data_IF_315416590035
#
_entry.id   IF_315416590035
#
_cell.length_a   1.000
_cell.length_b   1.000
_cell.length_c   1.000
_cell.angle_alpha   90.00
_cell.angle_beta   90.00
_cell.angle_gamma   90.00
#
_symmetry.space_group_name_H-M   'P 1'
#
loop_
_entity.id
_entity.type
_entity.pdbx_description
1 polymer ?
#
# COMPACT_ATOMS: atom_id res chain seq x y z
N UNK A 1 11.03 5.49 -4.55
CA UNK A 1 9.79 7.11 -4.48
C UNK A 1 10.18 7.52 -2.90
N UNK A 2 9.34 7.07 -1.77
CA UNK A 2 9.92 7.57 -0.80
C UNK A 2 11.20 8.37 -0.56
N UNK A 3 12.02 7.53 -0.68
CA UNK A 3 13.13 8.37 -0.54
C UNK A 3 13.89 9.91 -1.31
N UNK A 4 13.06 9.75 -2.61
CA UNK A 4 13.07 10.89 -3.11
C UNK A 4 12.55 12.31 -2.62
N UNK A 5 10.76 11.83 -2.20
CA UNK A 5 10.36 12.41 -1.86
C UNK A 5 11.01 13.30 -0.32
N UNK A 6 11.61 12.41 0.52
CA UNK A 6 12.21 12.51 1.89
C UNK A 6 13.33 13.69 1.62
N UNK A 7 14.26 13.55 0.31
CA UNK A 7 15.65 14.16 -0.02
C UNK A 7 15.16 15.66 -0.57
N UNK A 8 13.44 15.73 -1.35
CA UNK A 8 13.17 17.12 -1.92
C UNK A 8 13.11 17.17 -3.64
N UNK A 9 13.61 15.55 -4.17
CA UNK A 9 13.77 15.52 -5.56
C UNK A 9 12.48 15.38 -6.15
N UNK A 10 11.33 14.80 -5.37
CA UNK A 10 9.74 15.03 -5.70
C UNK A 10 9.47 15.29 -4.93
N UNK A 11 8.61 16.03 -5.76
CA UNK A 11 7.43 17.12 -4.93
C UNK A 11 5.71 16.74 -4.62
N UNK A 12 5.44 15.65 -5.22
CA UNK A 12 4.55 14.92 -4.87
C UNK A 12 4.19 13.32 -5.71
N UNK A 13 3.99 12.28 -5.28
CA UNK A 13 3.31 10.84 -5.58
C UNK A 13 2.10 10.22 -5.07
N UNK A 14 1.65 9.50 -5.51
CA UNK A 14 0.50 8.54 -5.09
C UNK A 14 1.05 7.15 -4.60
N UNK A 15 1.55 7.21 -3.52
CA UNK A 15 2.06 6.20 -2.63
C UNK A 15 0.32 4.96 -2.80
N UNK A 16 1.04 3.74 -3.62
CA UNK A 16 0.41 2.81 -3.01
C UNK A 16 0.46 1.97 -1.67
N UNK A 17 -0.81 1.20 -1.23
CA UNK A 17 -0.41 0.55 -0.42
C UNK A 17 -0.77 -1.06 -0.44
N UNK A 18 0.99 -1.17 -1.01
CA UNK A 18 1.39 -2.13 -1.86
C UNK A 18 0.78 -4.00 -1.40
N UNK A 19 1.17 -3.61 0.22
CA UNK A 19 0.79 -4.93 0.58
C UNK A 19 -0.73 -5.95 0.56
N UNK A 20 -1.75 -5.01 0.26
CA UNK A 20 -3.29 -4.50 0.04
C UNK A 20 -3.75 -5.93 -0.97
N UNK A 21 -2.89 -5.69 -1.87
CA UNK A 21 -3.02 -6.61 -2.74
C UNK A 21 -2.65 -8.11 -2.86
N UNK A 22 -1.73 -8.21 -2.37
CA UNK A 22 -1.52 -9.70 -1.69
C UNK A 22 -2.09 -10.04 -1.21
N UNK A 23 -2.91 -9.43 0.25
CA UNK A 23 -3.96 -10.00 1.09
C UNK A 23 -4.82 -10.07 0.33
N UNK A 24 -5.39 -9.65 -0.04
CA UNK A 24 -6.59 -9.76 -0.81
C UNK A 24 -6.85 -11.07 -1.99
N UNK A 25 -5.30 -11.37 -2.55
CA UNK A 25 -5.55 -12.63 -3.26
C UNK A 25 -5.34 -13.78 -2.07
N UNK A 26 -4.69 -13.48 -1.40
CA UNK A 26 -4.91 -14.77 -0.47
C UNK A 26 -6.42 -14.62 0.01
N UNK A 27 -7.14 -13.94 0.51
CA UNK A 27 -8.66 -13.71 1.30
C UNK A 27 -9.24 -14.22 -0.25
N UNK A 28 -9.29 -14.04 -1.40
CA UNK A 28 -10.05 -14.43 -2.24
C UNK A 28 -9.92 -15.96 -2.77
N UNK A 29 -8.73 -16.26 -2.60
CA UNK A 29 -7.97 -18.10 -2.87
C UNK A 29 -9.13 -18.55 -1.07
N UNK A 30 -9.01 -18.30 -0.20
CA UNK A 30 -9.47 -18.34 0.93
C UNK A 30 -11.66 -18.94 0.43
N UNK A 31 -11.61 -17.39 0.26
CA UNK A 31 -13.21 -17.75 -0.17
C UNK A 31 -13.69 -18.59 -0.87
N UNK A 32 -12.64 -18.78 -2.09
CA UNK A 32 -13.13 -19.89 -2.71
C UNK A 32 -12.99 -20.73 -2.04
N UNK A 33 -11.86 -21.70 -1.64
CA UNK A 33 -11.71 -22.78 -1.01
C UNK A 33 -13.17 -23.03 0.10
N UNK A 34 -14.06 -22.12 0.80
CA UNK A 34 -14.42 -21.89 1.66
C UNK A 34 -16.19 -21.69 0.69
N UNK A 35 -16.14 -21.67 -0.30
CA UNK A 35 -17.21 -21.88 -1.28
C UNK A 35 -17.93 -20.47 -1.05
N UNK A 36 -17.66 -19.09 -1.37
CA UNK A 36 -17.40 -17.59 -0.53
C UNK A 36 -17.56 -17.42 -1.73
N UNK A 37 -18.73 -16.36 -2.06
CA UNK A 37 -18.98 -15.56 -3.29
C UNK A 37 -17.26 -14.50 -3.50
N UNK A 38 -16.79 -14.30 -4.49
CA UNK A 38 -14.83 -13.50 -4.49
C UNK A 38 -15.50 -12.66 -5.69
N UNK A 39 -15.25 -11.61 -5.25
CA UNK A 39 -15.40 -10.41 -6.24
C UNK A 39 -14.46 -10.56 -7.57
N UNK A 40 -15.03 -9.64 -8.62
CA UNK A 40 -14.10 -10.01 -10.20
C UNK A 40 -12.85 -9.46 -10.01
N UNK A 41 -13.34 -8.06 -9.18
CA UNK A 41 -11.68 -6.76 -9.31
C UNK A 41 -12.31 -6.75 -7.93
N UNK A 42 -10.96 -6.09 -7.37
CA UNK A 42 -10.27 -5.64 -6.19
C UNK A 42 -9.23 -4.66 -6.43
N UNK A 43 -9.36 -3.62 -6.31
CA UNK A 43 -8.42 -2.10 -6.18
C UNK A 43 -7.94 -1.79 -4.59
N UNK A 44 -6.29 -1.68 -4.09
CA UNK A 44 -5.98 -1.63 -3.36
C UNK A 44 -5.82 0.29 -3.11
N UNK A 45 -5.95 0.62 -1.89
CA UNK A 45 -5.91 2.12 -1.60
C UNK A 45 -4.50 2.33 -2.28
N UNK A 46 -4.56 4.09 -2.23
CA UNK A 46 -3.70 5.59 -2.33
C UNK A 46 -3.70 5.96 -1.69
N UNK A 47 -2.42 6.86 -1.34
CA UNK A 47 -2.41 7.85 -0.20
C UNK A 47 -1.21 8.75 -1.09
N UNK A 48 -2.04 10.04 -0.77
CA UNK A 48 -1.13 11.33 -1.79
C UNK A 48 -0.15 11.55 -0.69
N UNK A 49 1.27 11.54 -0.92
CA UNK A 49 2.61 12.23 0.00
C UNK A 49 2.86 13.00 -1.34
N UNK A 50 3.53 13.97 -0.44
CA UNK A 50 3.99 15.30 -0.77
C UNK A 50 5.38 15.43 -0.09
N UNK A 51 6.78 16.41 -0.25
CA UNK A 51 7.99 17.00 0.40
C UNK A 51 7.50 17.43 1.19
N UNK A 52 6.04 18.34 1.81
CA UNK A 52 6.01 18.64 2.99
C UNK A 52 5.29 18.03 3.73
N UNK A 53 5.09 16.77 3.84
CA UNK A 53 4.87 15.50 4.60
C UNK A 53 5.61 15.72 6.06
N UNK A 54 5.44 15.36 7.42
CA UNK A 54 6.16 14.91 8.05
C UNK A 54 7.16 13.64 7.90
N UNK A 55 8.03 13.70 8.35
CA UNK A 55 8.87 12.30 8.09
C UNK A 55 7.70 10.96 8.69
N UNK A 56 7.33 11.15 10.31
CA UNK A 56 6.52 10.39 10.98
C UNK A 56 5.16 9.80 10.15
N UNK A 57 4.79 10.57 9.14
CA UNK A 57 3.87 10.66 8.01
C UNK A 57 4.28 9.98 7.41
N UNK A 58 5.55 9.76 7.05
CA UNK A 58 5.94 9.15 5.73
C UNK A 58 6.48 7.92 6.24
N UNK A 59 7.00 7.65 7.26
CA UNK A 59 7.11 6.28 8.16
C UNK A 59 5.62 5.66 8.42
N UNK A 60 4.75 6.27 8.68
CA UNK A 60 3.66 5.58 9.05
C UNK A 60 2.43 4.68 7.79
N UNK A 61 3.34 5.75 6.90
CA UNK A 61 2.52 5.24 5.46
C UNK A 61 3.40 3.66 4.80
N UNK A 62 4.71 4.14 5.10
CA UNK A 62 5.59 3.21 4.33
C UNK A 62 5.69 1.65 5.25
N UNK A 63 5.14 1.76 6.76
CA UNK A 63 5.09 0.46 7.49
C UNK A 63 3.04 -0.06 6.94
N UNK A 64 2.78 0.64 6.95
CA UNK A 64 1.37 0.04 6.00
C UNK A 64 1.65 -0.08 5.10
N UNK A 65 2.28 -0.10 4.03
CA UNK A 65 2.41 -0.45 2.77
C UNK A 65 3.03 -1.56 2.28
N UNK A 66 4.04 -1.85 3.36
CA UNK A 66 4.84 -3.03 3.70
C UNK A 66 4.77 -3.96 4.70
N UNK A 67 3.93 -3.82 5.51
CA UNK A 67 3.15 -4.70 6.87
C UNK A 67 3.71 -5.80 6.63
N UNK A 68 4.18 -6.57 5.34
CA UNK A 68 4.40 -8.33 4.53
C UNK A 68 5.99 -8.39 4.49
N UNK A 69 5.90 -7.76 3.47
CA UNK A 69 6.92 -7.23 2.51
C UNK A 69 8.55 -6.68 3.05
N UNK A 70 8.38 -5.90 4.35
CA UNK A 70 9.56 -5.42 5.00
C UNK A 70 9.45 -5.58 6.06
N UNK A 71 10.77 -7.19 6.11
CA UNK A 71 11.28 -8.03 7.07
C UNK A 71 12.46 -8.24 6.80
#
# INVERSE_FOLDING_TARGET
ELDAILKGELDITVMRMNDDTGIAMAEAIKWGLEGKPVPTVYSGDFEVVTKSDSPERIEALRKRAFRYSDN
#
